data_IF_763536402015
#
_entry.id   IF_763536402015
#
_cell.length_a   1.000
_cell.length_b   1.000
_cell.length_c   1.000
_cell.angle_alpha   90.00
_cell.angle_beta   90.00
_cell.angle_gamma   90.00
#
_symmetry.space_group_name_H-M   'P 1'
#
loop_
_entity.id
_entity.type
_entity.pdbx_description
1 polymer ?
#
# COMPACT_ATOMS: atom_id res chain seq x y z
N UNK A 1 14.14 -23.45 34.78
CA UNK A 1 14.17 -22.98 33.16
C UNK A 1 12.99 -23.60 32.25
N UNK A 2 11.76 -22.84 31.96
CA UNK A 2 10.88 -23.92 30.77
C UNK A 2 11.29 -23.75 29.30
N UNK A 3 11.80 -24.74 28.97
CA UNK A 3 12.01 -25.10 27.49
C UNK A 3 11.26 -24.14 26.26
N UNK A 4 11.81 -23.17 25.35
CA UNK A 4 11.16 -22.29 25.06
C UNK A 4 10.80 -23.34 23.90
N UNK A 5 9.22 -23.27 24.04
CA UNK A 5 8.59 -24.10 22.90
C UNK A 5 8.87 -23.15 21.61
N UNK A 6 9.45 -23.81 20.57
CA UNK A 6 9.77 -23.64 18.99
C UNK A 6 8.48 -22.95 18.76
N UNK A 7 8.45 -22.06 18.13
CA UNK A 7 7.44 -21.86 17.54
C UNK A 7 7.01 -22.63 16.36
N UNK A 8 6.06 -22.98 16.00
CA UNK A 8 5.17 -23.99 15.17
C UNK A 8 5.14 -22.63 13.61
N UNK A 9 6.15 -22.82 12.56
CA UNK A 9 5.60 -21.86 11.02
C UNK A 9 4.37 -22.91 10.63
N UNK A 10 3.12 -21.79 10.66
CA UNK A 10 2.57 -22.28 9.85
C UNK A 10 2.00 -21.61 8.21
N UNK A 11 2.72 -22.79 7.00
CA UNK A 11 2.32 -22.58 6.01
C UNK A 11 0.76 -21.85 5.68
N UNK A 12 0.43 -21.03 4.61
CA UNK A 12 -0.93 -21.01 3.57
C UNK A 12 -0.95 -22.09 2.47
N UNK A 13 -2.16 -22.99 2.30
CA UNK A 13 -2.05 -24.04 1.63
C UNK A 13 -3.34 -23.18 0.30
N UNK A 14 -2.16 -23.31 -0.66
CA UNK A 14 -3.47 -22.93 -1.92
C UNK A 14 -4.86 -23.76 -2.04
N UNK A 15 -5.21 -24.93 -1.87
CA UNK A 15 -6.54 -25.32 -2.00
C UNK A 15 -7.58 -24.50 -0.95
N UNK A 16 -6.93 -23.73 -0.08
CA UNK A 16 -7.99 -22.59 0.78
C UNK A 16 -8.39 -21.41 0.30
N UNK A 17 -7.65 -21.74 -1.09
CA UNK A 17 -8.60 -20.37 -2.26
C UNK A 17 -9.79 -20.47 -2.36
N UNK A 18 -10.05 -21.95 -2.96
CA UNK A 18 -11.12 -22.23 -3.49
C UNK A 18 -12.10 -23.15 -2.31
N UNK A 19 -11.91 -23.55 -1.67
CA UNK A 19 -12.29 -24.83 -0.51
C UNK A 19 -13.13 -23.65 0.75
N UNK A 20 -12.31 -22.44 0.52
CA UNK A 20 -12.75 -21.21 2.27
C UNK A 20 -12.42 -19.56 1.39
N UNK A 21 -12.31 -19.74 0.49
CA UNK A 21 -12.27 -18.28 -0.05
C UNK A 21 -11.25 -17.24 0.34
N UNK A 22 -10.29 -17.65 0.36
CA UNK A 22 -8.80 -17.46 1.65
C UNK A 22 -7.33 -16.96 0.65
N UNK A 23 -6.83 -16.12 0.57
CA UNK A 23 -5.57 -15.84 0.17
C UNK A 23 -3.90 -15.38 1.02
N UNK A 24 -3.02 -15.30 0.25
CA UNK A 24 -2.14 -14.85 1.38
C UNK A 24 -1.58 -13.44 0.65
N UNK A 25 -1.76 -12.31 1.53
CA UNK A 25 -1.19 -11.26 1.19
C UNK A 25 0.38 -10.93 2.08
N UNK A 26 1.03 -10.68 1.64
CA UNK A 26 2.36 -10.55 2.69
C UNK A 26 2.45 -11.17 4.04
N UNK A 27 2.10 -12.08 3.68
CA UNK A 27 2.29 -13.47 5.03
C UNK A 27 1.09 -13.12 5.83
N UNK A 28 0.04 -12.69 5.55
CA UNK A 28 -1.30 -12.76 6.13
C UNK A 28 -2.47 -13.68 5.48
N UNK A 29 -3.03 -14.58 6.28
CA UNK A 29 -4.17 -14.94 5.60
C UNK A 29 -5.39 -13.87 5.36
N UNK A 30 -5.90 -13.98 4.87
CA UNK A 30 -6.61 -13.20 4.59
C UNK A 30 -8.43 -13.44 3.51
N UNK A 31 -9.52 -13.27 3.93
CA UNK A 31 -10.67 -13.48 3.95
C UNK A 31 -10.98 -12.79 2.77
N UNK A 32 -11.01 -13.44 1.29
CA UNK A 32 -11.82 -12.68 0.23
C UNK A 32 -13.42 -12.28 0.21
N UNK A 33 -14.14 -12.80 0.94
CA UNK A 33 -15.71 -12.35 1.29
C UNK A 33 -15.77 -11.22 2.02
N UNK A 34 -14.77 -10.98 3.10
CA UNK A 34 -14.80 -10.06 4.17
C UNK A 34 -13.86 -8.93 4.27
N UNK A 35 -12.70 -9.36 4.31
CA UNK A 35 -11.35 -9.14 3.91
C UNK A 35 -10.87 -9.12 5.62
N UNK A 36 -11.25 -9.93 6.38
CA UNK A 36 -11.02 -10.20 7.66
C UNK A 36 -8.96 -11.41 7.48
N UNK A 37 -8.27 -10.36 8.52
CA UNK A 37 -7.05 -10.96 8.16
C UNK A 37 -7.23 -11.86 9.46
N UNK A 38 -6.81 -12.96 9.55
CA UNK A 38 -6.48 -14.17 10.23
C UNK A 38 -4.91 -14.38 10.81
N UNK A 39 -4.73 -13.98 11.95
CA UNK A 39 -3.50 -13.74 12.43
C UNK A 39 -2.33 -15.63 12.53
N UNK A 40 -2.93 -16.34 12.50
CA UNK A 40 -2.45 -17.41 12.73
C UNK A 40 -3.54 -18.49 11.39
N UNK A 41 -2.61 -18.61 10.57
CA UNK A 41 -2.80 -19.36 9.56
C UNK A 41 -2.91 -20.74 9.36
N UNK A 42 -3.85 -21.62 10.14
CA UNK A 42 -3.85 -22.76 10.46
C UNK A 42 -5.49 -23.20 9.77
N UNK A 43 -5.77 -24.16 9.16
CA UNK A 43 -7.11 -24.63 7.99
C UNK A 43 -8.20 -24.27 9.37
N UNK A 44 -8.04 -24.96 10.54
CA UNK A 44 -8.66 -24.80 11.65
C UNK A 44 -9.03 -23.34 11.86
N UNK A 45 -8.54 -22.13 11.63
CA UNK A 45 -9.04 -20.85 12.16
C UNK A 45 -9.47 -20.73 10.60
N UNK A 46 -9.46 -20.69 9.31
CA UNK A 46 -9.36 -20.39 8.04
C UNK A 46 -11.06 -21.09 7.89
N UNK A 47 -10.93 -22.60 8.35
CA UNK A 47 -12.30 -23.13 8.48
C UNK A 47 -13.32 -22.83 8.92
N UNK A 48 -12.97 -22.46 10.77
CA UNK A 48 -13.93 -21.59 11.22
C UNK A 48 -14.74 -20.41 10.95
N UNK A 49 -13.92 -19.72 10.91
CA UNK A 49 -14.26 -18.22 10.10
C UNK A 49 -15.20 -18.44 9.06
N UNK A 50 -14.85 -18.97 8.16
CA UNK A 50 -15.53 -19.39 6.44
C UNK A 50 -16.85 -19.98 6.95
N UNK A 51 -17.18 -21.08 8.22
CA UNK A 51 -18.34 -21.67 8.18
C UNK A 51 -19.50 -20.64 9.26
N UNK A 52 -18.54 -19.81 9.97
CA UNK A 52 -19.27 -18.93 10.77
C UNK A 52 -19.76 -17.26 10.43
N UNK A 53 -18.78 -17.23 9.74
CA UNK A 53 -19.24 -15.63 8.90
C UNK A 53 -19.63 -15.70 7.47
N UNK A 54 -19.67 -17.03 7.41
CA UNK A 54 -20.33 -17.44 5.68
C UNK A 54 -20.86 -18.33 5.49
N UNK A 55 -22.09 -18.34 6.06
CA UNK A 55 -22.89 -19.84 6.51
C UNK A 55 -23.55 -20.41 5.02
N UNK A 56 -23.61 -18.99 4.50
CA UNK A 56 -24.87 -19.25 3.37
C UNK A 56 -24.38 -19.53 1.90
N UNK A 57 -22.55 -18.96 2.08
CA UNK A 57 -21.95 -19.21 0.74
C UNK A 57 -21.60 -20.35 -0.26
N UNK A 58 -21.91 -21.60 0.40
CA UNK A 58 -21.79 -22.70 -0.52
C UNK A 58 -23.29 -23.32 -1.06
N UNK A 59 -24.43 -22.52 -0.57
CA UNK A 59 -25.34 -22.52 -1.36
C UNK A 59 -25.34 -21.92 -2.53
N UNK A 60 -24.31 -20.72 -2.74
CA UNK A 60 -24.41 -19.33 -3.64
C UNK A 60 -23.56 -19.90 -4.86
N UNK A 61 -22.48 -20.71 -4.19
CA UNK A 61 -20.65 -20.85 -4.54
C UNK A 61 -20.71 -22.41 -4.06
N UNK A 62 -21.33 -23.57 -4.72
CA UNK A 62 -20.91 -25.22 -4.14
C UNK A 62 -19.48 -24.84 -4.22
N UNK A 63 -19.31 -25.91 -3.49
CA UNK A 63 -18.20 -26.58 -3.47
C UNK A 63 -17.38 -27.20 -4.76
N UNK A 64 -15.98 -27.40 -5.38
CA UNK A 64 -15.72 -27.75 -6.69
C UNK A 64 -16.43 -27.22 -7.42
N UNK A 65 -17.35 -25.90 -7.38
CA UNK A 65 -17.99 -26.00 -8.72
C UNK A 65 -17.07 -24.65 -9.64
N UNK A 66 -17.55 -24.63 -11.04
CA UNK A 66 -16.87 -24.22 -11.93
C UNK A 66 -17.21 -22.39 -11.46
N UNK A 67 -18.07 -21.99 -11.15
CA UNK A 67 -18.81 -20.52 -10.95
C UNK A 67 -18.47 -20.27 -9.74
N UNK A 68 -17.57 -21.02 -8.64
CA UNK A 68 -16.84 -20.44 -7.71
C UNK A 68 -15.21 -20.32 -7.74
N UNK A 69 -14.37 -21.34 -8.54
CA UNK A 69 -13.42 -20.59 -8.96
C UNK A 69 -13.64 -19.67 -9.71
N UNK A 70 -14.36 -19.45 -10.43
CA UNK A 70 -14.59 -18.17 -11.19
C UNK A 70 -14.88 -16.85 -10.28
N UNK A 71 -15.46 -17.14 -9.30
CA UNK A 71 -15.76 -15.63 -7.88
C UNK A 71 -14.37 -15.86 -7.38
N UNK A 72 -13.39 -16.75 -6.85
CA UNK A 72 -12.28 -16.77 -6.57
C UNK A 72 -11.26 -15.93 -6.99
N UNK A 73 -11.04 -15.76 -8.44
CA UNK A 73 -10.57 -15.35 -9.45
C UNK A 73 -10.66 -14.06 -9.39
N UNK A 74 -12.28 -13.71 -9.66
CA UNK A 74 -13.14 -12.34 -9.73
C UNK A 74 -12.02 -11.68 -8.31
N UNK A 75 -12.38 -12.26 -7.17
CA UNK A 75 -12.35 -11.62 -5.87
C UNK A 75 -10.71 -11.41 -5.99
N UNK A 76 -9.79 -12.52 -6.23
CA UNK A 76 -8.41 -12.01 -5.90
C UNK A 76 -8.32 -11.13 -6.78
N UNK A 77 -8.11 -10.77 -7.98
CA UNK A 77 -8.11 -9.81 -8.88
C UNK A 77 -8.95 -8.40 -8.07
N UNK A 78 -9.74 -7.88 -8.08
CA UNK A 78 -10.25 -7.03 -7.43
C UNK A 78 -9.55 -6.55 -5.80
N UNK A 79 -8.64 -7.34 -5.30
CA UNK A 79 -8.00 -7.43 -4.25
C UNK A 79 -6.25 -6.65 -4.60
N UNK A 80 -6.01 -7.16 -5.83
CA UNK A 80 -4.82 -6.58 -6.83
C UNK A 80 -4.67 -4.94 -7.02
N UNK A 81 -5.90 -4.78 -7.53
CA UNK A 81 -6.41 -4.35 -7.95
C UNK A 81 -6.48 -2.75 -7.10
N UNK A 82 -7.37 -3.34 -5.89
CA UNK A 82 -7.20 -1.92 -4.67
C UNK A 82 -6.02 -2.08 -4.08
N UNK A 83 -5.27 -3.01 -4.27
CA UNK A 83 -3.35 -3.11 -3.68
C UNK A 83 -3.20 -1.90 -4.43
N UNK A 84 -3.34 -1.95 -5.75
CA UNK A 84 -2.39 -1.12 -6.75
C UNK A 84 -2.53 0.27 -6.63
N UNK A 85 -3.88 0.56 -6.10
CA UNK A 85 -4.61 1.79 -6.35
C UNK A 85 -3.73 2.60 -4.99
N UNK A 86 -3.77 1.69 -4.02
CA UNK A 86 -2.82 2.51 -2.80
C UNK A 86 -1.41 2.78 -2.80
N UNK A 87 -1.20 1.94 -3.54
CA UNK A 87 0.69 2.19 -3.83
C UNK A 87 0.75 3.04 -4.76
N UNK A 88 -0.36 3.28 -5.69
CA UNK A 88 0.18 4.41 -6.71
C UNK A 88 -0.43 6.04 -5.90
N UNK A 89 -1.11 6.07 -4.91
CA UNK A 89 -1.21 7.10 -4.24
C UNK A 89 -0.14 7.08 -3.14
N UNK A 90 0.12 6.59 -2.47
CA UNK A 90 1.75 6.46 -2.13
C UNK A 90 3.04 6.55 -2.49
N UNK A 91 2.44 6.34 -4.23
CA UNK A 91 4.05 7.07 -4.94
C UNK A 91 4.01 8.53 -5.30
N UNK A 92 2.46 9.00 -5.53
CA UNK A 92 2.36 10.17 -6.20
C UNK A 92 2.69 11.32 -4.53
N UNK A 93 2.61 10.77 -3.41
CA UNK A 93 3.04 11.77 -2.42
C UNK A 93 3.89 12.05 -2.05
N UNK A 94 5.29 10.88 -2.51
CA UNK A 94 6.64 10.99 -1.71
C UNK A 94 6.99 12.16 -2.23
N UNK A 95 7.14 12.67 -3.87
CA UNK A 95 7.66 13.87 -4.28
C UNK A 95 7.15 15.06 -3.53
N UNK A 96 6.21 15.15 -3.03
CA UNK A 96 5.48 16.16 -2.37
C UNK A 96 6.32 16.51 -0.43
N UNK A 97 6.49 14.85 -0.38
CA UNK A 97 6.70 14.68 1.04
C UNK A 97 8.14 15.08 1.45
N UNK A 98 8.99 14.84 -0.12
CA UNK A 98 10.32 14.94 0.07
C UNK A 98 10.63 16.52 0.00
N UNK A 99 9.58 17.31 -0.70
CA UNK A 99 9.76 18.62 -1.27
C UNK A 99 9.80 19.55 0.10
N UNK A 100 8.28 18.73 0.72
CA UNK A 100 8.32 19.53 2.26
C UNK A 100 9.71 19.44 3.36
N UNK A 101 10.11 18.48 3.18
CA UNK A 101 10.83 17.94 4.09
C UNK A 101 12.32 18.67 3.89
N UNK A 102 12.52 19.04 2.33
CA UNK A 102 14.06 19.56 2.17
C UNK A 102 13.36 20.90 2.32
N UNK A 103 12.47 21.71 1.98
CA UNK A 103 12.18 23.09 2.10
C UNK A 103 12.61 23.34 3.79
N UNK A 104 12.08 22.38 5.16
CA UNK A 104 12.34 22.67 6.15
C UNK A 104 13.51 22.32 6.54
N UNK A 105 14.11 22.01 6.05
CA UNK A 105 15.67 21.40 6.07
C UNK A 105 16.21 23.10 5.79
N UNK A 106 15.71 23.72 4.88
CA UNK A 106 16.92 24.96 4.44
C UNK A 106 15.94 26.36 5.12
N UNK A 107 15.27 25.78 5.76
CA UNK A 107 14.50 26.59 6.54
C UNK A 107 15.64 26.71 7.93
N UNK A 108 15.20 25.36 8.88
CA UNK A 108 16.16 25.44 9.67
C UNK A 108 17.39 25.88 9.48
N UNK A 109 18.09 25.40 9.00
CA UNK A 109 19.68 25.79 8.52
C UNK A 109 19.48 27.36 8.77
N UNK A 110 18.98 28.04 7.74
CA UNK A 110 19.51 29.68 7.40
C UNK A 110 18.89 30.04 8.45
N UNK A 111 17.78 29.90 9.71
CA UNK A 111 17.93 30.42 10.94
C UNK A 111 17.16 32.09 10.88
N UNK A 112 16.18 32.17 9.26
CA UNK A 112 16.08 33.82 8.85
C UNK A 112 14.85 34.25 9.13
N UNK A 113 14.32 35.12 8.76
CA UNK A 113 12.63 35.64 9.05
C UNK A 113 12.24 34.80 7.61
N UNK A 114 10.52 34.68 7.36
CA UNK A 114 10.62 34.05 6.11
C UNK A 114 10.06 35.62 5.08
N UNK A 115 11.28 36.48 5.27
CA UNK A 115 11.16 37.88 4.42
C UNK A 115 12.33 38.16 3.82
N UNK A 116 13.08 36.73 4.05
CA UNK A 116 14.36 37.15 3.15
C UNK A 116 13.94 36.23 1.86
N UNK A 117 14.14 37.12 0.51
CA UNK A 117 13.90 36.27 -0.70
C UNK A 117 14.82 35.39 -1.55
N UNK A 118 16.03 35.78 -1.03
CA UNK A 118 16.99 34.45 -1.48
C UNK A 118 16.68 33.24 -1.14
N UNK A 119 16.58 33.48 0.77
CA UNK A 119 16.42 31.88 1.35
C UNK A 119 15.15 31.44 0.78
N UNK A 120 13.98 31.97 0.43
CA UNK A 120 12.45 32.00 0.00
C UNK A 120 12.89 31.12 -1.62
N UNK A 121 13.62 31.86 -2.13
CA UNK A 121 14.04 31.25 -3.82
C UNK A 121 14.96 29.49 -3.17
N UNK A 122 15.93 29.97 -2.70
CA UNK A 122 16.38 28.30 -2.24
C UNK A 122 15.30 27.22 -2.25
N UNK A 123 14.22 27.91 -1.38
CA UNK A 123 13.52 26.62 -0.85
C UNK A 123 12.89 26.27 -2.19
N UNK A 124 12.37 27.50 -3.27
CA UNK A 124 11.56 26.70 -3.97
C UNK A 124 12.20 25.86 -4.70
N UNK A 125 13.39 26.61 -5.17
CA UNK A 125 14.58 25.51 -6.27
C UNK A 125 14.48 24.00 -5.47
N UNK A 126 14.69 23.93 -4.56
CA UNK A 126 14.72 22.57 -3.90
C UNK A 126 13.30 21.84 -3.89
N UNK A 127 12.36 22.50 -3.69
CA UNK A 127 10.86 22.05 -4.17
C UNK A 127 10.44 21.45 -5.62
N UNK A 128 10.91 22.38 -6.45
CA UNK A 128 10.64 21.91 -7.78
C UNK A 128 11.49 21.01 -7.79
N UNK A 129 12.71 21.06 -7.83
CA UNK A 129 13.75 19.91 -8.21
C UNK A 129 12.89 18.45 -7.74
N UNK A 130 12.41 18.36 -6.61
CA UNK A 130 11.42 17.29 -5.71
C UNK A 130 10.31 16.81 -6.85
N UNK A 131 9.18 17.99 -7.44
CA UNK A 131 7.96 17.83 -7.52
C UNK A 131 8.38 17.68 -8.93
N UNK A 132 8.91 18.34 -9.91
CA UNK A 132 9.31 18.46 -11.08
C UNK A 132 10.29 17.45 -11.86
N UNK A 133 10.41 16.43 -11.03
CA UNK A 133 11.19 15.35 -11.38
C UNK A 133 10.58 14.18 -12.15
N UNK A 134 11.26 14.02 -13.09
CA UNK A 134 10.76 13.34 -14.16
C UNK A 134 9.98 13.77 -15.26
N UNK A 135 9.65 15.01 -14.63
CA UNK A 135 8.72 15.94 -15.91
C UNK A 135 9.26 16.47 -17.50
N UNK A 136 9.03 16.58 -18.45
CA UNK A 136 9.64 16.92 -20.11
C UNK A 136 10.51 18.38 -19.55
N UNK A 137 9.26 19.17 -19.11
CA UNK A 137 9.32 20.69 -18.84
C UNK A 137 10.12 20.78 -17.81
N UNK A 138 10.48 20.18 -16.67
CA UNK A 138 11.63 20.54 -15.85
C UNK A 138 12.62 21.59 -15.89
N UNK A 139 13.28 21.46 -16.91
CA UNK A 139 14.26 22.29 -17.41
C UNK A 139 13.45 23.52 -17.81
N UNK A 140 12.48 24.29 -18.28
CA UNK A 140 11.87 25.42 -18.32
C UNK A 140 11.45 25.55 -17.31
N UNK A 141 10.70 25.18 -16.10
CA UNK A 141 10.12 25.16 -15.54
C UNK A 141 11.15 25.82 -14.04
N UNK A 142 12.09 25.04 -14.10
CA UNK A 142 13.74 25.49 -13.50
C UNK A 142 13.86 27.16 -13.94
N UNK A 143 13.84 26.68 -15.08
CA UNK A 143 14.66 28.57 -15.97
C UNK A 143 13.81 29.04 -15.18
N UNK A 144 12.45 28.95 -15.37
CA UNK A 144 11.61 30.58 -14.89
C UNK A 144 11.40 31.05 -13.45
N UNK A 145 11.56 29.68 -12.38
CA UNK A 145 11.74 30.27 -11.16
C UNK A 145 13.17 30.97 -10.77
N UNK A 146 14.33 30.46 -11.99
CA UNK A 146 15.77 31.18 -11.68
C UNK A 146 15.64 32.20 -12.35
N UNK A 147 14.76 32.78 -13.02
CA UNK A 147 14.70 33.93 -14.00
C UNK A 147 14.27 34.78 -13.27
N UNK A 148 13.33 34.64 -12.22
CA UNK A 148 12.72 35.45 -11.08
C UNK A 148 14.07 36.49 -10.27
N UNK A 149 15.19 37.63 -11.19
CA UNK A 149 15.49 38.07 -10.18
C UNK A 149 15.10 39.57 -9.82
N UNK A 150 14.59 39.69 -8.29
CA UNK A 150 14.61 40.96 -7.56
C UNK A 150 15.95 41.06 -7.50
#
# INVERSE_FOLDING_TARGET
>A
MNPSKKSKVYHFHIEWEDDYFFTQVKGKCICLLCHASIAVGKKGNVERHFNSTHPKINTEYPANSSIRKEKVKQLKNQLVRQQSVLLQVSDKTKATTLASYKVSQVIAKKKKPFEDGEYIKECFVEAANCLFEGLKNKYEIMSAINANRN
#
